data_IF_908026883235
#
_entry.id   IF_908026883235
#
_cell.length_a   1.000
_cell.length_b   1.000
_cell.length_c   1.000
_cell.angle_alpha   90.00
_cell.angle_beta   90.00
_cell.angle_gamma   90.00
#
_symmetry.space_group_name_H-M   'P 1'
#
loop_
_entity.id
_entity.type
_entity.pdbx_description
1 polymer ?
#
# COMPACT_ATOMS: atom_id res chain seq x y z
N UNK A 1 16.13 3.66 2.28
CA UNK A 1 14.79 2.63 2.84
C UNK A 1 13.68 2.01 1.58
N UNK A 2 13.55 2.85 0.68
CA UNK A 2 12.70 2.41 -0.40
C UNK A 2 12.73 1.15 -1.22
N UNK A 3 13.91 0.83 -1.33
CA UNK A 3 14.49 -0.33 -2.03
C UNK A 3 14.31 -1.63 -1.44
N UNK A 4 13.92 -1.90 0.03
CA UNK A 4 14.12 -2.83 0.56
C UNK A 4 12.39 -3.25 0.68
N UNK A 5 11.41 -1.84 0.71
CA UNK A 5 9.95 -2.17 0.61
C UNK A 5 9.40 -2.40 -1.27
N UNK A 6 10.51 -2.19 -2.44
CA UNK A 6 9.80 -2.69 -3.34
C UNK A 6 10.02 -4.26 -3.57
N UNK A 7 11.04 -4.92 -2.99
CA UNK A 7 11.00 -6.14 -3.34
C UNK A 7 10.28 -7.00 -2.38
N UNK A 8 8.95 -6.77 -1.75
CA UNK A 8 8.35 -7.30 -0.74
C UNK A 8 7.30 -8.25 -1.91
N UNK A 9 7.51 -9.50 -1.94
CA UNK A 9 6.38 -10.16 -2.70
C UNK A 9 5.11 -10.54 -2.32
N UNK A 10 4.62 -9.75 -1.21
CA UNK A 10 3.37 -10.33 -0.53
C UNK A 10 2.37 -9.52 -1.17
N UNK A 11 1.40 -10.30 -1.50
CA UNK A 11 0.14 -9.72 -2.29
C UNK A 11 -0.53 -9.06 -1.10
N UNK A 12 -0.26 -7.61 -1.00
CA UNK A 12 -0.95 -6.77 -0.11
C UNK A 12 -2.38 -6.86 0.27
N UNK A 13 -3.26 -7.08 -0.62
CA UNK A 13 -4.56 -6.98 -0.69
C UNK A 13 -5.31 -8.32 -0.15
N UNK A 14 -4.43 -9.73 0.15
CA UNK A 14 -4.43 -10.78 0.18
C UNK A 14 -5.79 -10.85 1.25
N UNK A 15 -6.95 -11.30 0.95
CA UNK A 15 -7.79 -11.58 2.80
C UNK A 15 -7.83 -12.79 3.09
N UNK A 16 -8.00 -12.86 4.55
CA UNK A 16 -7.64 -13.98 4.90
C UNK A 16 -8.79 -13.35 6.13
N UNK A 17 -9.79 -14.55 6.92
CA UNK A 17 -10.69 -14.70 8.02
C UNK A 17 -10.32 -14.30 8.94
N UNK A 18 -10.47 -13.76 9.90
CA UNK A 18 -10.26 -13.06 11.48
C UNK A 18 -11.08 -13.58 11.69
N UNK A 19 -10.97 -14.31 13.23
CA UNK A 19 -11.29 -14.31 14.51
C UNK A 19 -10.48 -13.69 15.58
N UNK A 20 -11.01 -12.92 16.13
CA UNK A 20 -10.87 -12.25 17.29
C UNK A 20 -11.75 -11.59 18.14
N UNK A 21 -12.21 -12.86 19.20
CA UNK A 21 -13.07 -12.62 20.29
C UNK A 21 -14.38 -12.97 19.47
N UNK A 22 -15.78 -12.43 19.47
CA UNK A 22 -16.51 -12.63 18.84
C UNK A 22 -16.81 -12.04 17.01
N UNK A 23 -15.55 -11.55 16.90
CA UNK A 23 -15.71 -11.01 15.66
C UNK A 23 -15.22 -11.95 14.86
N UNK A 24 -16.33 -12.40 13.38
CA UNK A 24 -15.52 -13.27 12.15
C UNK A 24 -15.97 -12.56 10.89
N UNK A 25 -14.98 -12.27 10.23
CA UNK A 25 -14.87 -11.24 8.90
C UNK A 25 -13.40 -11.46 8.43
N UNK A 26 -14.17 -11.59 7.09
CA UNK A 26 -12.56 -11.72 5.59
C UNK A 26 -12.25 -9.95 5.97
N UNK A 27 -11.22 -9.75 6.16
CA UNK A 27 -9.92 -8.44 5.39
C UNK A 27 -8.63 -8.59 5.04
N UNK A 28 -7.89 -7.75 4.80
CA UNK A 28 -6.73 -7.85 4.18
C UNK A 28 -6.07 -7.36 5.92
N UNK A 29 -4.96 -7.15 5.22
CA UNK A 29 -3.79 -7.36 6.42
C UNK A 29 -3.64 -5.67 6.66
N UNK A 30 -3.90 -4.34 5.86
CA UNK A 30 -3.93 -3.12 6.21
C UNK A 30 -5.09 -3.23 6.94
N UNK A 31 -6.48 -3.16 6.29
CA UNK A 31 -7.87 -2.91 7.24
C UNK A 31 -7.86 -3.64 8.44
N UNK A 32 -6.93 -5.16 8.96
CA UNK A 32 -7.37 -5.49 10.24
C UNK A 32 -6.33 -4.70 11.30
N UNK A 33 -4.69 -4.11 10.73
CA UNK A 33 -4.20 -3.47 11.05
C UNK A 33 -4.41 -1.94 11.50
N UNK A 34 -5.69 -1.28 11.08
CA UNK A 34 -6.12 -0.11 11.11
C UNK A 34 -7.25 -0.92 12.73
N UNK A 35 -7.76 -1.39 12.11
CA UNK A 35 -9.20 -2.01 12.89
C UNK A 35 -8.42 -2.59 14.45
N UNK A 36 -7.47 -3.19 14.28
CA UNK A 36 -6.80 -3.49 15.90
C UNK A 36 -5.99 -2.63 16.20
N UNK A 37 -5.67 -1.17 15.97
CA UNK A 37 -4.40 -0.07 16.07
C UNK A 37 -3.39 -0.45 15.99
N UNK A 38 -2.88 -1.35 15.05
CA UNK A 38 -1.37 -1.81 14.51
C UNK A 38 -0.74 -0.47 13.66
N UNK A 39 -0.86 0.88 14.08
CA UNK A 39 -0.66 1.50 12.90
C UNK A 39 0.48 1.75 12.57
N UNK A 40 1.72 1.14 12.91
CA UNK A 40 3.21 1.13 12.49
C UNK A 40 3.28 0.09 10.91
N UNK A 41 2.53 -0.97 11.46
CA UNK A 41 2.07 -1.66 10.52
C UNK A 41 1.40 -1.35 9.63
N UNK A 42 -0.03 -0.27 9.57
CA UNK A 42 -0.08 0.06 8.69
C UNK A 42 0.32 1.08 7.73
N UNK A 43 1.26 1.80 8.45
CA UNK A 43 1.95 3.18 7.80
C UNK A 43 3.00 2.21 7.10
N UNK A 44 3.66 0.78 7.42
CA UNK A 44 4.57 0.13 6.72
C UNK A 44 3.79 -0.34 5.54
N UNK A 45 2.86 -0.84 5.56
CA UNK A 45 2.56 -1.60 4.64
C UNK A 45 1.99 -0.26 3.06
N UNK A 46 1.57 0.54 3.63
CA UNK A 46 1.29 1.97 2.59
C UNK A 46 2.45 2.26 2.23
N UNK A 47 3.65 2.29 2.61
CA UNK A 47 5.30 2.46 2.54
C UNK A 47 5.49 1.34 1.33
N UNK A 48 5.07 0.38 1.42
CA UNK A 48 5.03 -0.47 0.73
C UNK A 48 4.42 -0.93 -0.50
N UNK A 49 3.35 0.38 -0.61
CA UNK A 49 2.20 0.46 -1.94
C UNK A 49 1.23 0.03 -1.74
N UNK A 50 0.73 -0.15 -0.68
CA UNK A 50 -0.91 -0.37 -0.55
C UNK A 50 -1.40 0.60 -0.53
N UNK A 51 -2.13 0.45 -1.14
CA UNK A 51 -3.54 1.74 -1.69
C UNK A 51 -4.46 2.44 -1.06
N UNK A 52 -3.56 3.13 0.31
CA UNK A 52 -4.55 3.66 1.45
C UNK A 52 -6.00 3.81 0.96
N UNK A 53 -6.08 4.41 -0.17
CA UNK A 53 -7.65 5.25 -0.94
C UNK A 53 -8.85 4.03 -1.15
N UNK A 54 -8.50 2.65 -1.02
CA UNK A 54 -9.14 1.99 -1.00
C UNK A 54 -9.79 1.53 0.69
N UNK A 55 -9.91 2.16 1.45
CA UNK A 55 -10.48 2.37 2.58
C UNK A 55 -11.17 3.91 2.54
N UNK A 56 -12.73 3.30 2.61
CA UNK A 56 -13.47 4.55 1.87
C UNK A 56 -13.62 5.45 3.25
N UNK A 57 -13.31 5.32 4.55
CA UNK A 57 -13.60 6.13 5.85
C UNK A 57 -12.23 7.10 5.72
N UNK A 58 -11.35 7.04 4.41
CA UNK A 58 -9.59 7.83 4.55
C UNK A 58 -10.19 8.46 3.78
N UNK A 59 -11.33 8.17 2.78
CA UNK A 59 -11.63 9.43 1.36
C UNK A 59 -12.51 9.82 1.60
N UNK A 60 -14.00 9.46 2.74
CA UNK A 60 -15.34 9.81 2.38
C UNK A 60 -15.16 10.17 4.01
N UNK A 61 -15.53 11.58 4.43
CA UNK A 61 -15.47 11.86 5.45
C UNK A 61 -16.88 12.03 6.29
N UNK A 62 -17.62 11.04 5.80
CA UNK A 62 -19.35 10.79 6.40
C UNK A 62 -19.07 9.59 6.57
N UNK A 63 -18.35 8.99 6.64
CA UNK A 63 -18.18 7.10 7.13
C UNK A 63 -17.03 7.38 8.54
N UNK A 64 -17.39 6.92 9.53
CA UNK A 64 -16.69 6.66 10.81
C UNK A 64 -15.89 5.91 10.81
N UNK A 65 -14.83 6.32 11.08
CA UNK A 65 -13.61 5.43 11.61
C UNK A 65 -13.86 4.37 12.74
N UNK A 66 -12.56 3.50 12.39
CA UNK A 66 -12.89 2.67 13.14
C UNK A 66 -12.21 2.68 14.77
N UNK A 67 -12.80 2.68 16.07
CA UNK A 67 -12.64 3.02 17.42
C UNK A 67 -11.06 3.03 17.97
N UNK A 68 -10.41 2.16 17.33
CA UNK A 68 -8.57 2.62 17.42
C UNK A 68 -8.47 3.45 17.26
N UNK A 69 -8.33 4.46 16.35
CA UNK A 69 -8.32 5.74 16.39
C UNK A 69 -8.66 6.88 17.03
N UNK A 70 -9.65 6.51 17.76
CA UNK A 70 -10.16 7.12 19.00
C UNK A 70 -8.87 7.77 20.24
N UNK A 71 -8.07 7.01 20.30
CA UNK A 71 -6.70 7.01 20.91
C UNK A 71 -5.76 8.22 20.44
N UNK A 72 -5.56 7.92 18.92
CA UNK A 72 -4.41 8.42 18.30
C UNK A 72 -5.34 9.00 16.92
N UNK A 73 -5.88 10.24 17.00
CA UNK A 73 -6.39 11.30 15.99
C UNK A 73 -5.72 11.38 14.74
N UNK A 74 -4.49 11.89 15.27
CA UNK A 74 -3.13 12.55 14.07
C UNK A 74 -3.09 11.23 13.22
N UNK A 75 -3.25 9.79 13.66
CA UNK A 75 -2.86 9.43 12.67
C UNK A 75 -4.26 8.85 11.73
N UNK A 76 -4.99 9.10 12.22
CA UNK A 76 -6.11 9.32 11.41
C UNK A 76 -6.31 10.31 10.13
N UNK A 77 -5.73 11.93 10.53
CA UNK A 77 -5.34 12.37 9.49
C UNK A 77 -4.31 12.49 8.45
N UNK A 78 -2.91 12.02 9.37
CA UNK A 78 -2.06 11.64 8.43
C UNK A 78 -2.64 10.31 7.00
N UNK A 79 -3.37 9.38 7.47
CA UNK A 79 -3.71 8.25 6.73
C UNK A 79 -4.78 8.88 5.61
N UNK A 80 -5.80 10.28 5.85
CA UNK A 80 -6.51 10.87 5.27
C UNK A 80 -5.66 11.71 4.13
N UNK A 81 -4.85 12.21 4.51
CA UNK A 81 -3.67 13.36 4.11
C UNK A 81 -2.90 12.50 2.74
N UNK A 82 -2.79 11.40 3.22
CA UNK A 82 -1.83 10.87 2.22
C UNK A 82 -2.95 9.70 1.39
N UNK A 83 -4.32 9.38 1.71
CA UNK A 83 -4.90 8.84 0.77
C UNK A 83 -5.04 9.93 -0.63
N UNK A 84 -5.04 11.36 -0.17
CA UNK A 84 -5.34 12.48 -1.31
C UNK A 84 -4.14 13.27 -1.35
N UNK A 85 -2.99 12.52 -1.61
CA UNK A 85 -1.60 13.27 -2.03
C UNK A 85 -1.27 13.00 -3.36
N UNK A 86 -0.85 13.69 -4.12
CA UNK A 86 -0.53 13.67 -5.49
C UNK A 86 0.64 12.81 -5.46
N UNK A 87 1.48 12.57 -4.16
CA UNK A 87 2.73 11.70 -3.93
C UNK A 87 2.52 10.52 -4.17
N UNK A 88 1.43 10.10 -3.55
CA UNK A 88 0.72 8.57 -2.94
C UNK A 88 0.14 8.09 -4.32
N UNK A 89 0.05 8.75 -5.55
CA UNK A 89 -0.66 8.62 -6.70
C UNK A 89 0.22 8.10 -7.15
N UNK A 90 0.99 9.04 -7.44
CA UNK A 90 2.69 8.72 -8.52
C UNK A 90 3.65 7.46 -8.19
N UNK A 91 3.77 7.60 -6.39
CA UNK A 91 4.22 6.06 -6.01
C UNK A 91 3.91 4.89 -6.13
N UNK A 92 1.64 4.86 -6.00
CA UNK A 92 1.20 3.91 -6.88
C UNK A 92 1.24 3.59 -7.64
N UNK A 93 1.38 4.11 -8.64
CA UNK A 93 1.56 4.39 -10.27
C UNK A 93 3.01 3.34 -10.60
N UNK A 94 4.18 4.12 -9.93
CA UNK A 94 5.35 3.34 -10.28
C UNK A 94 5.27 1.89 -9.65
N UNK A 95 4.30 1.37 -8.77
CA UNK A 95 4.71 0.15 -8.20
C UNK A 95 3.56 -0.52 -9.09
N UNK A 96 2.42 -0.08 -9.44
CA UNK A 96 1.45 -0.88 -10.85
C UNK A 96 2.57 -0.96 -11.99
N UNK A 97 3.34 -0.38 -12.56
CA UNK A 97 4.46 -0.43 -13.98
C UNK A 97 5.51 -1.59 -12.72
N UNK A 98 6.05 -1.91 -12.50
CA UNK A 98 6.36 -2.38 -11.68
C UNK A 98 5.71 -4.04 -11.66
N UNK A 99 4.88 -3.81 -10.54
CA UNK A 99 3.98 -4.99 -10.82
C UNK A 99 3.73 -5.60 -12.54
N UNK A 100 3.46 -4.73 -12.97
CA UNK A 100 3.58 -5.24 -14.68
C UNK A 100 4.15 -6.06 -15.58
N UNK A 101 5.65 -5.29 -15.00
CA UNK A 101 6.77 -5.64 -15.24
C UNK A 101 7.43 -7.31 -14.97
N UNK A 102 7.05 -7.12 -14.06
CA UNK A 102 7.53 -8.74 -13.30
C UNK A 102 6.41 -9.71 -13.38
N UNK A 103 5.21 -9.63 -14.05
CA UNK A 103 4.22 -10.29 -14.71
C UNK A 103 4.36 -10.46 -16.09
N UNK A 104 5.37 -10.01 -16.81
CA UNK A 104 5.81 -10.03 -18.47
C UNK A 104 6.93 -10.33 -18.04
N UNK A 105 7.67 -11.23 -18.87
CA UNK A 105 9.02 -11.58 -18.86
C UNK A 105 9.65 -11.07 -20.13
N UNK A 106 9.14 -10.51 -21.32
CA UNK A 106 9.25 -10.23 -22.25
C UNK A 106 9.35 -8.42 -22.50
N UNK A 107 8.70 -7.73 -21.62
CA UNK A 107 9.68 -6.35 -21.82
C UNK A 107 9.83 -6.07 -20.61
N UNK A 108 10.56 -5.47 -21.30
CA UNK A 108 11.52 -4.65 -19.97
C UNK A 108 11.78 -2.97 -19.70
N UNK A 109 11.69 -2.85 -17.92
CA UNK A 109 11.78 -0.90 -17.89
C UNK A 109 12.27 -0.27 -19.14
N UNK A 110 13.79 -0.22 -19.56
CA UNK A 110 13.87 0.43 -20.39
C UNK A 110 13.61 0.65 -21.81
N UNK A 111 12.61 -0.05 -21.98
CA UNK A 111 11.87 -0.22 -23.28
C UNK A 111 10.46 0.81 -23.38
N UNK A 112 10.42 1.35 -21.84
CA UNK A 112 9.01 2.18 -21.78
C UNK A 112 9.54 3.72 -22.08
N UNK A 113 8.59 4.60 -22.75
CA UNK A 113 8.55 5.84 -23.31
C UNK A 113 8.60 6.70 -21.91
N UNK A 114 9.94 6.30 -20.72
CA UNK A 114 9.54 6.94 -19.51
C UNK A 114 11.21 7.66 -19.67
N UNK A 115 11.31 8.90 -18.78
CA UNK A 115 12.59 9.84 -18.66
C UNK A 115 12.84 8.51 -17.19
N UNK A 116 14.69 8.65 -17.88
CA UNK A 116 15.75 7.71 -16.90
C UNK A 116 15.30 7.91 -15.60
N UNK A 117 15.13 8.92 -14.62
CA UNK A 117 14.89 8.95 -13.05
C UNK A 117 13.73 7.94 -12.87
N UNK A 118 12.53 8.17 -13.97
CA UNK A 118 11.65 6.76 -13.44
C UNK A 118 11.61 5.76 -13.67
N UNK A 119 12.66 5.11 -15.01
CA UNK A 119 13.24 3.96 -15.29
C UNK A 119 13.69 3.05 -14.31
N UNK A 120 14.63 3.76 -14.02
CA UNK A 120 15.09 3.63 -12.54
C UNK A 120 14.64 3.20 -11.34
N UNK A 121 13.44 3.82 -11.20
CA UNK A 121 12.88 3.87 -10.04
C UNK A 121 12.07 2.49 -10.01
N UNK A 122 11.67 2.01 -11.34
CA UNK A 122 10.55 0.83 -11.50
C UNK A 122 11.42 -0.65 -12.03
N UNK A 123 12.58 -0.43 -12.85
CA UNK A 123 13.44 -1.40 -12.91
C UNK A 123 13.71 -2.22 -11.90
N UNK A 124 13.17 -3.47 -12.23
CA UNK A 124 14.22 -4.81 -11.46
C UNK A 124 15.59 -5.17 -11.30
N UNK A 125 16.38 -4.42 -10.08
CA UNK A 125 17.38 -4.71 -10.06
C UNK A 125 17.28 -6.95 -10.31
N UNK A 126 18.38 -7.23 -10.87
CA UNK A 126 18.82 -8.52 -11.39
C UNK A 126 19.12 -9.01 -10.09
N UNK A 127 18.11 -9.48 -9.02
CA UNK A 127 18.96 -10.18 -7.77
C UNK A 127 18.78 -11.71 -7.99
N UNK A 128 18.37 -12.32 -8.87
CA UNK A 128 18.52 -13.59 -9.68
C UNK A 128 19.14 -14.06 -10.33
N UNK A 129 20.61 -13.99 -10.42
CA UNK A 129 21.67 -14.76 -10.82
C UNK A 129 22.25 -15.13 -10.50
#
# INVERSE_FOLDING_TARGET
>A
MMKILLHWPSDLYRKGRVILGELDYNSDVFHLALDIGAFEVAILLADSGYSVTRVKYLTDWSQEPPSSFNSEPVILDYFRQRACSVQSLFILTLFTIRKSLTGNITESAQDLPLPKSLICAIQLDNVFT
#
